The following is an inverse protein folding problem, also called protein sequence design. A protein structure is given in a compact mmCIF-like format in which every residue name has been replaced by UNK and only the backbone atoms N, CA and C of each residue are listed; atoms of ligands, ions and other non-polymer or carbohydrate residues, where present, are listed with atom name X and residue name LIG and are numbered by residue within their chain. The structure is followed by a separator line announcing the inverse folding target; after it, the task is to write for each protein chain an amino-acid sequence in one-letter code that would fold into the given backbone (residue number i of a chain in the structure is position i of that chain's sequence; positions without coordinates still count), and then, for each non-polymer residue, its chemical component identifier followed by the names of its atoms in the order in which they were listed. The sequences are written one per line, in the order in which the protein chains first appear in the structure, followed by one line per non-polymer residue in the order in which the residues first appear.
data_IF_348357775247
#
_entry.id   IF_348357775247
#
_cell.length_a   1.000
_cell.length_b   1.000
_cell.length_c   1.000
_cell.angle_alpha   90.00
_cell.angle_beta   90.00
_cell.angle_gamma   90.00
#
_symmetry.space_group_name_H-M   'P 1'
#
loop_
_entity.id
_entity.type
_entity.pdbx_description
1 polymer ?
#
# COMPACT_ATOMS: atom_id res chain seq x y z
N UNK A 1 -2.72 -13.45 -8.52
CA UNK A 1 -2.59 -14.17 -7.62
C UNK A 1 -1.71 -15.37 -7.82
N UNK A 2 -0.58 -16.31 -6.95
CA UNK A 2 0.16 -16.72 -7.29
C UNK A 2 -0.18 -17.95 -5.91
N UNK A 3 -0.41 -19.02 -5.87
CA UNK A 3 -0.80 -19.81 -4.96
C UNK A 3 0.32 -20.87 -4.86
N UNK A 4 1.01 -21.28 -5.60
CA UNK A 4 2.59 -22.11 -5.94
C UNK A 4 4.16 -21.30 -5.28
N UNK A 5 3.70 -20.27 -5.08
CA UNK A 5 5.07 -19.68 -3.59
C UNK A 5 4.88 -19.80 -2.80
N UNK A 6 6.31 -20.16 -1.92
CA UNK A 6 6.01 -20.24 -0.80
C UNK A 6 6.10 -18.44 0.12
N UNK A 7 5.17 -19.17 0.99
CA UNK A 7 4.88 -17.84 2.01
C UNK A 7 5.61 -18.24 3.37
N UNK A 8 5.56 -16.88 4.23
CA UNK A 8 6.51 -17.11 5.65
C UNK A 8 5.38 -17.43 6.22
N UNK A 9 3.90 -17.29 6.29
CA UNK A 9 2.53 -17.34 6.83
C UNK A 9 1.49 -17.95 6.09
N UNK A 10 0.50 -18.41 6.40
CA UNK A 10 -0.95 -18.99 5.39
C UNK A 10 -1.70 -17.92 4.84
N UNK A 11 -1.79 -16.90 5.84
CA UNK A 11 -2.04 -15.94 5.79
C UNK A 11 -2.05 -14.34 4.63
N UNK A 12 -0.74 -14.56 3.98
CA UNK A 12 -0.09 -13.59 3.15
C UNK A 12 -0.14 -14.86 1.84
N UNK A 13 -0.59 -13.60 0.41
CA UNK A 13 -0.51 -13.54 -0.36
C UNK A 13 0.05 -13.14 -1.53
N UNK A 14 0.47 -13.52 -2.51
CA UNK A 14 1.72 -13.21 -3.34
C UNK A 14 1.17 -12.58 -4.76
N UNK A 15 1.02 -11.84 -5.03
CA UNK A 15 0.89 -11.78 -6.75
C UNK A 15 1.83 -11.06 -7.60
N UNK A 16 1.93 -11.57 -8.52
CA UNK A 16 2.71 -11.28 -9.25
C UNK A 16 2.45 -9.72 -10.28
N UNK A 17 3.11 -8.69 -10.76
CA UNK A 17 2.81 -7.52 -10.96
C UNK A 17 3.36 -7.39 -12.21
N UNK A 18 3.17 -7.38 -13.23
CA UNK A 18 2.80 -7.21 -14.99
C UNK A 18 3.38 -5.44 -15.29
N UNK A 19 3.67 -5.30 -16.05
CA UNK A 19 3.50 -4.12 -17.27
C UNK A 19 2.10 -4.67 -18.40
N UNK A 20 2.46 -3.53 -18.77
CA UNK A 20 0.73 -3.37 -19.90
C UNK A 20 1.05 -4.50 -21.36
N UNK A 21 2.20 -4.76 -21.33
CA UNK A 21 3.27 -5.79 -22.67
C UNK A 21 3.10 -6.92 -22.00
N UNK A 22 2.95 -7.42 -20.50
CA UNK A 22 2.78 -8.89 -19.53
C UNK A 22 3.74 -8.94 -18.97
N UNK A 23 5.33 -8.56 -19.45
CA UNK A 23 6.26 -8.63 -18.65
C UNK A 23 6.31 -8.25 -17.16
N UNK A 24 6.97 -9.69 -16.53
CA UNK A 24 7.15 -9.28 -15.34
C UNK A 24 7.91 -8.23 -14.35
N UNK A 25 6.82 -7.59 -13.53
CA UNK A 25 7.80 -6.20 -12.63
C UNK A 25 8.26 -6.86 -11.51
N UNK A 26 7.45 -7.10 -10.83
CA UNK A 26 7.98 -7.47 -9.10
C UNK A 26 6.83 -8.71 -8.88
N UNK A 27 7.30 -9.35 -7.26
CA UNK A 27 6.33 -9.50 -6.96
C UNK A 27 6.15 -9.06 -5.53
N UNK A 28 4.64 -8.92 -5.14
CA UNK A 28 4.03 -8.34 -4.09
C UNK A 28 3.87 -9.64 -3.28
N UNK A 29 4.37 -9.41 -1.91
CA UNK A 29 3.79 -10.06 -0.75
C UNK A 29 2.49 -9.12 -0.13
N UNK A 30 1.31 -9.62 -0.02
CA UNK A 30 0.45 -8.70 1.09
C UNK A 30 0.40 -9.83 2.15
N UNK A 31 0.57 -9.14 3.31
CA UNK A 31 0.92 -9.22 4.24
C UNK A 31 -0.29 -8.64 5.16
N UNK A 32 -1.83 -8.70 5.15
CA UNK A 32 -2.40 -7.99 5.62
C UNK A 32 -3.25 -8.22 7.16
N UNK A 33 -3.25 -8.80 7.98
CA UNK A 33 -3.78 -9.87 9.29
C UNK A 33 -2.80 -9.82 10.28
N UNK A 34 -3.38 -9.59 11.61
CA UNK A 34 -2.48 -9.50 12.61
C UNK A 34 -2.27 -11.44 13.17
N UNK A 35 -1.33 -11.02 14.16
CA UNK A 35 -1.12 -12.76 14.36
C UNK A 35 0.16 -12.39 15.36
N UNK A 36 -0.16 -13.09 16.65
CA UNK A 36 0.35 -13.25 17.96
C UNK A 36 2.11 -12.52 17.67
N UNK A 37 2.85 -12.93 16.33
CA UNK A 37 4.40 -12.83 16.58
C UNK A 37 4.51 -11.84 15.31
N UNK A 38 3.07 -10.94 15.12
CA UNK A 38 3.14 -9.84 14.43
C UNK A 38 3.35 -8.65 15.17
N UNK A 39 4.25 -7.41 14.91
CA UNK A 39 3.92 -6.06 15.50
C UNK A 39 3.03 -5.61 15.46
N UNK A 40 2.31 -4.45 15.39
CA UNK A 40 1.23 -3.91 15.30
C UNK A 40 1.92 -2.42 14.50
N UNK A 41 1.15 -1.69 13.52
CA UNK A 41 1.31 -0.62 12.30
C UNK A 41 1.60 -1.45 11.01
N UNK A 42 1.96 -0.28 10.14
CA UNK A 42 1.66 -0.77 9.08
C UNK A 42 3.70 -0.87 8.54
N UNK A 43 4.03 -1.32 7.41
CA UNK A 43 5.06 -1.04 6.28
C UNK A 43 5.21 -0.99 5.35
N UNK A 44 5.88 -0.93 4.38
CA UNK A 44 6.37 -2.05 3.56
C UNK A 44 8.23 -2.65 3.71
N UNK A 45 8.40 -3.02 3.08
CA UNK A 45 9.85 -4.07 3.31
C UNK A 45 9.95 -4.57 1.96
N UNK A 46 11.44 -4.52 1.35
CA UNK A 46 12.22 -4.88 0.38
C UNK A 46 12.38 -6.36 0.64
N UNK A 47 12.19 -7.66 0.16
CA UNK A 47 12.81 -8.87 0.40
C UNK A 47 14.15 -9.18 -0.37
N UNK A 48 13.88 -8.28 -1.71
CA UNK A 48 14.37 -8.31 -2.67
C UNK A 48 14.82 -6.88 -3.29
N UNK A 49 15.55 -5.71 -3.52
CA UNK A 49 15.47 -4.74 -4.03
C UNK A 49 15.78 -4.94 -5.58
N UNK A 50 15.63 -4.05 -6.58
CA UNK A 50 15.56 -4.42 -7.76
C UNK A 50 17.12 -3.99 -8.31
N UNK A 51 17.81 -4.59 -9.13
CA UNK A 51 19.10 -4.29 -9.24
C UNK A 51 19.18 -5.05 -10.94
N UNK A 52 20.70 -4.45 -11.00
CA UNK A 52 21.61 -5.44 -12.44
C UNK A 52 22.81 -5.63 -11.81
N UNK A 53 23.39 -6.91 -12.03
CA UNK A 53 24.43 -8.05 -11.49
C UNK A 53 24.71 -8.52 -12.65
N UNK A 54 25.76 -8.75 -13.24
CA UNK A 54 26.60 -9.21 -14.16
C UNK A 54 26.00 -9.35 -15.76
N UNK A 55 24.60 -8.10 -15.56
CA UNK A 55 24.17 -7.60 -16.53
C UNK A 55 22.85 -8.48 -16.91
N UNK A 56 22.77 -9.33 -15.55
CA UNK A 56 20.88 -9.44 -15.91
C UNK A 56 20.72 -8.83 -14.50
N UNK A 57 19.35 -8.39 -15.24
CA UNK A 57 18.29 -8.18 -13.99
C UNK A 57 17.53 -8.50 -13.34
N UNK A 58 17.26 -8.36 -11.93
CA UNK A 58 16.54 -8.71 -10.73
C UNK A 58 15.37 -7.79 -10.45
N UNK A 59 14.35 -8.65 -10.83
CA UNK A 59 13.22 -7.68 -10.30
C UNK A 59 12.80 -7.82 -9.13
N UNK A 60 12.35 -6.93 -8.30
CA UNK A 60 12.22 -6.46 -7.08
C UNK A 60 11.14 -8.00 -6.08
N UNK A 61 11.28 -7.89 -4.62
CA UNK A 61 10.22 -8.61 -4.21
C UNK A 61 9.71 -7.87 -3.30
N UNK A 62 8.72 -7.50 -3.31
CA UNK A 62 7.83 -6.06 -2.30
C UNK A 62 7.11 -6.83 -1.28
N UNK A 63 7.35 -6.42 -0.01
CA UNK A 63 6.30 -6.75 1.01
C UNK A 63 5.42 -5.82 1.23
N UNK A 64 3.72 -6.06 1.72
CA UNK A 64 3.06 -4.82 2.45
C UNK A 64 2.86 -5.64 3.50
N UNK A 65 2.70 -4.76 4.57
CA UNK A 65 2.47 -5.23 6.06
C UNK A 65 1.52 -4.55 6.30
N UNK A 66 0.03 -5.36 6.70
CA UNK A 66 -1.09 -4.10 7.70
C UNK A 66 -1.02 -5.16 9.03
N UNK A 67 -2.41 -4.22 9.19
CA UNK A 67 -3.02 -5.17 10.42
C UNK A 67 -4.68 -5.08 10.54
N UNK A 68 -4.83 -5.56 9.71
CA UNK A 68 -6.63 -5.15 9.39
C UNK A 68 -7.24 -6.39 10.52
N UNK A 69 -8.67 -5.90 10.25
CA UNK A 69 -9.45 -7.04 10.99
C UNK A 69 -9.52 -7.91 10.36
N UNK A 70 -9.48 -8.85 10.60
CA UNK A 70 -10.26 -10.91 9.71
C UNK A 70 -11.26 -10.53 9.82
N UNK A 71 -11.80 -11.45 8.54
CA UNK A 71 -12.78 -11.71 8.08
C UNK A 71 -13.56 -12.63 9.10
N UNK A 72 -15.12 -12.33 9.13
CA UNK A 72 -15.66 -13.20 10.30
C UNK A 72 -16.38 -14.39 9.50
N UNK A 73 -17.14 -15.42 9.76
CA UNK A 73 -18.19 -15.90 9.42
C UNK A 73 -19.17 -15.08 8.98
N UNK A 74 -19.55 -14.07 9.74
CA UNK A 74 -20.54 -12.74 9.28
C UNK A 74 -20.72 -11.52 8.62
N UNK A 75 -19.22 -11.73 8.68
CA UNK A 75 -18.64 -10.20 7.70
C UNK A 75 -17.19 -10.34 7.18
N UNK A 76 -17.10 -9.51 6.27
CA UNK A 76 -15.74 -9.46 5.59
C UNK A 76 -14.72 -8.71 5.87
N UNK A 77 -13.35 -8.36 6.08
CA UNK A 77 -12.34 -7.07 6.36
C UNK A 77 -12.79 -6.39 6.26
N UNK A 78 -14.01 -5.23 7.02
CA UNK A 78 -14.25 -4.09 6.53
C UNK A 78 -12.85 -3.63 7.24
N UNK A 79 -12.27 -1.84 6.72
CA UNK A 79 -11.65 -1.35 6.91
C UNK A 79 -11.84 0.35 7.16
N UNK A 80 -11.21 0.94 8.09
CA UNK A 80 -11.75 2.81 7.87
C UNK A 80 -11.03 3.15 7.07
N UNK A 81 -11.44 4.34 6.81
CA UNK A 81 -11.20 5.20 5.70
C UNK A 81 -8.98 5.42 6.11
N UNK A 82 -8.97 5.65 7.76
CA UNK A 82 -7.97 5.86 7.91
C UNK A 82 -6.61 5.16 7.63
N UNK A 83 -7.28 3.28 7.42
CA UNK A 83 -6.76 2.08 7.07
C UNK A 83 -6.57 2.13 5.87
N UNK A 84 -7.45 2.98 4.74
CA UNK A 84 -7.06 2.61 3.28
C UNK A 84 -6.01 3.62 3.30
N UNK A 85 -6.26 4.93 3.59
CA UNK A 85 -5.16 5.94 3.70
C UNK A 85 -4.04 5.49 3.79
N UNK A 86 -3.69 4.73 4.53
CA UNK A 86 -2.56 4.05 5.39
C UNK A 86 -2.20 2.74 4.06
N UNK A 87 -3.21 1.98 4.36
CA UNK A 87 -2.62 0.91 2.46
C UNK A 87 -2.21 2.02 1.28
N UNK A 88 -2.60 2.46 0.95
CA UNK A 88 -2.39 3.76 0.01
C UNK A 88 -0.87 3.91 0.40
N UNK A 89 -0.61 4.75 1.29
CA UNK A 89 0.84 4.90 1.72
C UNK A 89 1.57 4.08 1.76
N UNK A 90 1.87 2.57 2.16
CA UNK A 90 2.25 1.63 2.16
C UNK A 90 2.39 1.43 0.90
N UNK A 91 1.44 1.29 -0.41
CA UNK A 91 1.23 0.61 -1.63
C UNK A 91 1.81 1.85 -2.63
N UNK A 92 1.91 3.14 -1.96
CA UNK A 92 3.26 4.07 -2.66
C UNK A 92 4.44 3.98 -2.72
N UNK A 93 5.04 3.20 -1.49
CA UNK A 93 6.67 2.96 -1.01
C UNK A 93 6.51 1.55 -2.17
N UNK A 94 5.64 0.91 -1.95
CA UNK A 94 5.59 -0.42 -2.96
C UNK A 94 5.46 -0.27 -4.56
N UNK A 95 5.39 0.76 -5.04
CA UNK A 95 5.26 0.94 -6.30
C UNK A 95 6.51 2.05 -6.75
N UNK A 96 6.97 2.62 -5.39
CA UNK A 96 8.47 2.81 -5.84
C UNK A 96 9.43 2.05 -5.91
N UNK A 97 9.40 0.78 -5.09
CA UNK A 97 10.04 -0.46 -5.35
C UNK A 97 9.86 -1.19 -6.52
N UNK A 98 8.72 -1.38 -6.77
CA UNK A 98 8.46 -2.28 -8.01
C UNK A 98 8.93 -1.43 -9.20
N UNK A 99 8.69 -0.19 -9.32
CA UNK A 99 8.93 0.05 -10.76
C UNK A 99 10.64 0.97 -10.75
N UNK A 100 11.30 0.53 -9.69
CA UNK A 100 12.50 0.61 -9.80
C UNK A 100 13.64 0.13 -10.77
N UNK A 101 14.10 1.14 -11.55
CA UNK A 101 15.08 1.16 -12.60
C UNK A 101 16.73 1.62 -12.57
N UNK A 102 17.67 0.80 -11.32
CA UNK A 102 18.72 1.50 -11.08
C UNK A 102 19.71 0.24 -11.34
N UNK A 103 21.09 0.67 -11.44
CA UNK A 103 21.99 -0.24 -11.77
C UNK A 103 22.21 -1.39 -10.27
N UNK A 104 22.73 -0.52 -9.16
CA UNK A 104 22.80 -0.47 -7.63
C UNK A 104 21.42 -0.32 -6.82
N UNK A 105 21.64 -1.63 -6.15
CA UNK A 105 20.32 -1.90 -5.22
C UNK A 105 20.37 -0.86 -3.79
N UNK A 106 21.47 -0.59 -3.61
CA UNK A 106 21.45 0.41 -2.54
C UNK A 106 20.76 1.80 -2.60
N UNK A 107 20.59 1.57 -4.29
CA UNK A 107 20.03 3.35 -5.18
C UNK A 107 18.90 2.95 -6.01
N UNK A 108 18.24 2.25 -5.41
CA UNK A 108 16.48 1.92 -6.33
C UNK A 108 15.80 1.77 -4.75
N UNK A 109 14.39 1.97 -5.25
CA UNK A 109 12.92 1.85 -4.69
C UNK A 109 13.01 3.31 -3.18
N UNK A 110 13.10 2.05 -2.03
CA UNK A 110 13.18 3.34 -0.64
C UNK A 110 14.57 3.79 -0.31
N UNK A 111 15.96 3.07 -1.03
CA UNK A 111 17.30 3.60 -0.92
C UNK A 111 17.54 5.03 -1.42
N UNK A 112 16.71 6.03 -1.11
CA UNK A 112 16.63 7.34 -1.48
C UNK A 112 16.68 8.04 -0.33
N UNK A 113 17.35 9.71 -0.55
CA UNK A 113 17.34 10.66 0.67
C UNK A 113 15.99 10.70 1.33
N UNK A 114 16.12 10.90 3.08
CA UNK A 114 15.09 10.89 3.40
C UNK A 114 13.98 11.83 2.81
N UNK A 115 14.31 13.23 2.47
CA UNK A 115 13.48 14.34 2.23
C UNK A 115 12.56 13.54 1.43
N UNK A 116 12.66 12.69 0.62
CA UNK A 116 12.11 12.06 -0.35
C UNK A 116 11.49 10.78 -0.67
N UNK A 117 11.81 9.72 0.08
CA UNK A 117 11.42 8.82 0.41
C UNK A 117 10.17 8.52 0.57
N UNK A 118 8.90 9.43 1.24
CA UNK A 118 7.57 9.67 1.37
C UNK A 118 7.18 10.48 0.20
N UNK A 119 7.91 10.70 -0.69
CA UNK A 119 7.05 11.45 -1.45
C UNK A 119 5.93 10.43 -2.72
N UNK A 120 6.56 9.42 -2.65
CA UNK A 120 5.38 8.15 -3.55
C UNK A 120 4.46 8.27 -2.65
N UNK A 121 4.76 7.57 -1.38
CA UNK A 121 3.70 6.77 -0.24
C UNK A 121 2.35 8.10 -0.38
N UNK A 122 3.66 9.66 0.27
CA UNK A 122 2.11 10.67 0.71
C UNK A 122 1.12 11.09 -1.00
N UNK A 123 1.76 10.69 -1.76
CA UNK A 123 1.13 11.54 -2.94
C UNK A 123 0.22 10.00 -3.11
N UNK A 124 0.09 8.73 -3.36
CA UNK A 124 -0.86 8.15 -2.85
C UNK A 124 -2.05 8.08 -2.55
N UNK A 125 -1.82 8.48 -0.86
CA UNK A 125 -2.84 9.11 -0.13
C UNK A 125 -3.75 9.55 -0.85
N UNK A 126 -4.12 10.51 -1.41
CA UNK A 126 -4.61 11.46 -1.93
C UNK A 126 -5.72 10.95 -2.55
N UNK A 127 -5.38 9.45 -3.41
CA UNK A 127 -6.73 8.73 -3.80
C UNK A 127 -7.71 8.38 -3.20
N UNK A 128 -7.55 8.22 -1.30
CA UNK A 128 -8.45 8.11 -0.64
C UNK A 128 -9.57 9.06 -0.43
N UNK A 129 -9.26 10.15 -0.53
CA UNK A 129 -10.61 11.02 -1.12
C UNK A 129 -11.14 11.54 -2.31
N UNK A 130 -10.56 10.50 -3.46
CA UNK A 130 -10.96 11.02 -4.72
C UNK A 130 -12.33 10.25 -5.08
N UNK A 131 -13.20 10.56 -5.06
CA UNK A 131 -14.51 10.01 -5.30
C UNK A 131 -14.39 9.17 -6.29
N UNK A 132 -14.05 9.17 -7.88
CA UNK A 132 -13.80 8.42 -8.66
C UNK A 132 -13.52 7.07 -8.46
N UNK A 133 -12.01 7.51 -8.01
CA UNK A 133 -11.90 6.75 -7.49
C UNK A 133 -11.94 5.77 -6.14
N UNK A 134 -13.21 6.25 -5.06
CA UNK A 134 -13.23 5.60 -3.97
C UNK A 134 -15.10 4.61 -4.60
N UNK A 135 -16.03 5.44 -5.56
CA UNK A 135 -16.57 4.26 -6.49
C UNK A 135 -15.93 3.44 -6.93
N UNK A 136 -14.77 3.19 -7.12
CA UNK A 136 -14.66 1.55 -7.78
C UNK A 136 -14.69 0.74 -7.06
N UNK A 137 -14.65 0.82 -5.77
CA UNK A 137 -14.38 -0.16 -4.76
C UNK A 137 -15.60 -0.29 -3.54
N UNK A 138 -15.68 1.20 -2.77
CA UNK A 138 -16.08 1.63 -1.97
C UNK A 138 -17.90 1.30 -1.86
N UNK A 139 -17.95 0.01 -1.94
CA UNK A 139 -19.45 -0.17 -1.88
C UNK A 139 -20.09 -1.10 -0.47
N UNK A 140 -20.86 -0.99 0.40
CA UNK A 140 -21.43 -1.71 0.84
C UNK A 140 -21.63 -3.21 0.57
N UNK A 141 -21.39 -3.92 1.78
CA UNK A 141 -20.79 -5.41 1.45
C UNK A 141 -21.80 -6.37 1.31
N UNK A 142 -23.19 -5.97 2.06
CA UNK A 142 -24.29 -6.37 1.39
C UNK A 142 -25.35 -6.50 0.38
N UNK A 143 -25.46 -4.48 -0.20
CA UNK A 143 -26.26 -4.40 -0.84
C UNK A 143 -25.25 -4.01 -2.04
N UNK A 144 -24.25 -3.73 -2.39
CA UNK A 144 -23.54 -3.48 -3.31
C UNK A 144 -23.70 -1.48 -3.21
N UNK A 145 -24.27 -1.32 -2.90
CA UNK A 145 -24.93 0.13 -2.87
C UNK A 145 -23.34 1.16 -2.94
N UNK A 146 -22.74 2.03 -3.81
CA UNK A 146 -21.86 2.49 -3.65
C UNK A 146 -22.16 3.66 -2.34
N UNK A 147 -20.67 4.04 -1.80
CA UNK A 147 -20.46 5.13 -0.96
C UNK A 147 -21.66 6.52 -1.17
N UNK A 148 -22.30 6.50 -0.20
CA UNK A 148 -22.93 7.93 -0.76
C UNK A 148 -21.92 9.32 -0.59
N UNK A 149 -22.12 10.25 -1.23
CA UNK A 149 -21.41 11.10 -1.84
C UNK A 149 -20.92 11.93 -0.71
N UNK A 150 -21.80 12.57 0.60
CA UNK A 150 -22.37 12.85 1.56
C UNK A 150 -21.47 12.38 2.62
N UNK A 151 -20.61 11.20 2.49
CA UNK A 151 -19.80 10.68 3.49
C UNK A 151 -18.52 10.76 3.10
N UNK A 152 -18.11 11.01 1.62
CA UNK A 152 -16.94 10.93 1.28
C UNK A 152 -16.66 13.04 0.64
N UNK A 153 -17.76 13.73 0.98
CA UNK A 153 -17.76 15.01 1.40
C UNK A 153 -17.18 15.33 2.97
N UNK A 154 -18.10 14.90 3.99
CA UNK A 154 -17.41 14.71 5.56
C UNK A 154 -16.10 14.05 5.65
N UNK A 155 -15.65 13.03 4.73
CA UNK A 155 -14.34 12.63 4.96
C UNK A 155 -13.47 13.99 4.70
N UNK A 156 -13.37 14.54 3.10
CA UNK A 156 -12.83 15.76 2.93
C UNK A 156 -12.86 16.68 3.99
N UNK A 157 -13.55 16.97 4.36
CA UNK A 157 -13.63 18.05 5.17
C UNK A 157 -13.11 17.87 6.11
N UNK A 158 -13.16 16.65 7.05
CA UNK A 158 -12.36 16.05 8.24
C UNK A 158 -11.00 16.16 8.04
N UNK A 159 -10.14 16.09 6.60
CA UNK A 159 -8.89 15.69 6.48
C UNK A 159 -8.41 17.70 6.95
N UNK A 160 -9.13 18.08 6.32
CA UNK A 160 -8.64 19.66 6.80
C UNK A 160 -9.25 20.59 8.10
N UNK A 161 -9.68 19.61 8.83
CA UNK A 161 -9.88 20.19 9.67
C UNK A 161 -8.74 20.20 11.07
N UNK A 162 -8.38 21.80 10.96
CA UNK A 162 -7.48 22.22 11.62
C UNK A 162 -6.16 21.75 11.27
N UNK A 163 -5.58 21.52 9.87
CA UNK A 163 -4.79 21.51 9.12
C UNK A 163 -3.73 22.60 9.70
N UNK A 164 -3.80 24.13 9.50
CA UNK A 164 -2.56 24.94 9.98
C UNK A 164 -2.21 24.51 11.15
N UNK A 165 -3.15 24.33 12.67
CA UNK A 165 -2.72 23.99 13.49
C UNK A 165 -1.50 22.77 13.16
N UNK A 166 -1.61 21.90 13.09
CA UNK A 166 -1.11 20.55 12.58
C UNK A 166 0.17 20.85 11.89
N UNK A 167 -0.30 21.89 11.04
CA UNK A 167 1.61 22.29 10.41
C UNK A 167 2.15 23.40 11.42
N UNK A 168 1.73 23.90 12.17
CA UNK A 168 2.44 24.97 13.10
C UNK A 168 3.24 24.17 14.20
N UNK A 169 2.47 22.95 14.62
CA UNK A 169 2.95 21.84 15.55
C UNK A 169 3.84 21.53 15.09
N UNK A 170 4.27 21.18 13.83
CA UNK A 170 5.71 20.43 13.64
C UNK A 170 6.74 21.90 13.38
N UNK A 171 6.42 22.64 13.33
CA UNK A 171 7.61 24.32 13.38
C UNK A 171 8.33 24.21 14.45
N UNK A 172 7.81 23.99 15.67
CA UNK A 172 7.88 23.72 17.17
C UNK A 172 8.80 22.53 17.59
#
# INVERSE_FOLDING_TARGET
ELSNLPVYQEDVKVYEVKDADGSHLALLYADFFPRASKRGGAWMTEFRGQSIKDGVEYRPFINIVMNFTKPTADAPSLITHSELTTFLHEFGHALHGILAQGRYPSMTGTGVSRDFVELPSQIMENWAYEPEYLNTFAKHYQTGEPIPMELIEKVVAAKNFQAGYAQVRQLH
#
